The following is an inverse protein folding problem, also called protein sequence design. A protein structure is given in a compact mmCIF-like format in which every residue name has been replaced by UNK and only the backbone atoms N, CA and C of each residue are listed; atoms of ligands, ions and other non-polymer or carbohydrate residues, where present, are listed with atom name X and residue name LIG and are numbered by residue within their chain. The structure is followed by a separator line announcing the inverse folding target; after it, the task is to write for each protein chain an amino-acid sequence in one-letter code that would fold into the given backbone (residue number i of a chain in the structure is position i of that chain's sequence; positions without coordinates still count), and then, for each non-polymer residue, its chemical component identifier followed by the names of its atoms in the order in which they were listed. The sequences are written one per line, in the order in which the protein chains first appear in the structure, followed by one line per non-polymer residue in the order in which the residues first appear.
data_IF_356956662925
#
_entry.id   IF_356956662925
#
_cell.length_a   1.000
_cell.length_b   1.000
_cell.length_c   1.000
_cell.angle_alpha   90.00
_cell.angle_beta   90.00
_cell.angle_gamma   90.00
#
_symmetry.space_group_name_H-M   'P 1'
#
loop_
_entity.id
_entity.type
_entity.pdbx_description
1 polymer ?
#
# COMPACT_ATOMS: atom_id res chain seq x y z
N UNK A 1 -12.67 -23.60 21.10
CA UNK A 1 -12.89 -22.45 20.11
C UNK A 1 -12.18 -22.74 19.35
N UNK A 2 -11.35 -22.09 18.06
CA UNK A 2 -10.00 -21.80 17.39
C UNK A 2 -10.03 -20.80 16.78
N UNK A 3 -9.17 -19.99 16.96
CA UNK A 3 -8.87 -18.56 15.93
C UNK A 3 -9.45 -19.04 14.60
N UNK A 4 -10.43 -17.80 13.76
CA UNK A 4 -10.70 -18.31 12.45
C UNK A 4 -9.68 -17.93 11.50
N UNK A 5 -8.02 -17.68 11.65
CA UNK A 5 -7.42 -17.86 11.28
C UNK A 5 -6.36 -19.02 11.30
N UNK A 6 -6.23 -19.76 12.25
CA UNK A 6 -6.10 -21.32 12.11
C UNK A 6 -6.61 -21.83 11.40
N UNK A 7 -8.36 -22.03 11.75
CA UNK A 7 -9.34 -22.82 10.95
C UNK A 7 -9.14 -22.78 9.12
N UNK A 8 -8.36 -21.44 8.90
CA UNK A 8 -8.45 -21.22 7.35
C UNK A 8 -6.91 -21.68 6.52
N UNK A 9 -6.00 -21.63 7.56
CA UNK A 9 -4.87 -22.19 7.53
C UNK A 9 -4.63 -24.03 7.44
N UNK A 10 -5.82 -24.32 8.19
CA UNK A 10 -5.30 -25.90 8.36
C UNK A 10 -6.12 -25.87 6.66
N UNK A 11 -7.31 -25.77 6.48
CA UNK A 11 -8.08 -25.65 5.34
C UNK A 11 -7.30 -25.41 3.63
N UNK A 12 -7.12 -24.45 3.64
CA UNK A 12 -5.70 -24.43 2.63
C UNK A 12 -4.31 -25.22 2.50
N UNK A 13 -3.71 -25.38 3.68
CA UNK A 13 -2.32 -26.22 3.51
C UNK A 13 -2.80 -27.34 4.07
N UNK A 14 -3.65 -27.81 4.51
CA UNK A 14 -3.46 -29.69 5.23
C UNK A 14 -4.97 -29.57 5.24
N UNK A 15 -5.62 -29.65 3.67
CA UNK A 15 -6.98 -29.88 3.43
C UNK A 15 -7.57 -31.59 4.14
N UNK A 16 -6.69 -32.35 3.99
CA UNK A 16 -7.07 -33.92 4.49
C UNK A 16 -7.11 -33.93 5.77
N UNK A 17 -6.14 -33.31 6.43
CA UNK A 17 -6.17 -33.59 7.99
C UNK A 17 -7.43 -32.49 8.95
N UNK A 18 -7.49 -31.60 7.83
CA UNK A 18 -8.95 -30.86 8.30
C UNK A 18 -9.91 -31.03 7.63
N UNK A 19 -10.22 -32.09 7.40
CA UNK A 19 -11.62 -33.07 6.97
C UNK A 19 -11.62 -34.08 7.99
N UNK A 20 -10.44 -34.72 8.70
CA UNK A 20 -10.52 -35.00 9.70
C UNK A 20 -10.96 -34.97 11.23
N UNK A 21 -10.07 -34.11 11.24
CA UNK A 21 -10.38 -33.21 12.31
C UNK A 21 -11.90 -32.97 12.78
N UNK A 22 -12.64 -32.21 11.53
CA UNK A 22 -13.79 -31.90 11.49
C UNK A 22 -14.95 -33.09 11.51
N UNK A 23 -14.40 -33.98 10.95
CA UNK A 23 -15.31 -35.41 10.75
C UNK A 23 -15.00 -35.72 12.43
N UNK A 24 -14.01 -36.21 13.22
CA UNK A 24 -13.65 -36.62 14.38
C UNK A 24 -14.53 -35.66 15.84
N UNK A 25 -14.63 -34.35 14.52
CA UNK A 25 -15.38 -33.47 15.96
C UNK A 25 -16.93 -33.47 15.99
N UNK A 26 -17.14 -33.72 14.41
CA UNK A 26 -18.95 -34.02 14.44
C UNK A 26 -19.37 -35.28 14.89
N UNK A 27 -18.29 -36.08 14.86
CA UNK A 27 -18.88 -37.50 15.62
C UNK A 27 -18.66 -37.51 17.01
N UNK A 28 -17.56 -36.60 17.52
CA UNK A 28 -17.87 -36.90 19.18
C UNK A 28 -18.59 -35.39 19.44
N UNK A 29 -19.55 -34.72 18.75
CA UNK A 29 -20.63 -33.95 19.11
C UNK A 29 -21.67 -34.45 18.73
N UNK A 30 -21.93 -35.52 18.41
CA UNK A 30 -23.18 -36.57 17.99
C UNK A 30 -24.12 -36.38 16.77
N UNK A 31 -23.77 -35.61 15.57
CA UNK A 31 -23.97 -35.31 14.38
C UNK A 31 -23.87 -36.09 13.44
N UNK A 32 -24.88 -37.16 13.17
CA UNK A 32 -25.08 -38.35 12.16
C UNK A 32 -25.17 -37.24 10.65
N UNK A 33 -23.99 -37.66 9.85
CA UNK A 33 -24.09 -37.08 8.42
C UNK A 33 -25.18 -37.72 7.67
N UNK A 34 -26.24 -36.73 7.42
CA UNK A 34 -26.69 -37.38 5.84
C UNK A 34 -25.90 -36.59 4.66
N UNK A 35 -25.43 -36.88 3.87
CA UNK A 35 -25.11 -37.38 2.64
C UNK A 35 -25.99 -36.52 1.92
N UNK A 36 -26.00 -35.18 1.35
CA UNK A 36 -27.29 -35.39 -0.24
C UNK A 36 -26.70 -33.92 -0.86
N UNK A 37 -26.39 -34.44 -1.76
CA UNK A 37 -25.86 -33.55 -3.01
C UNK A 37 -26.86 -32.53 -3.95
N UNK A 38 -26.23 -31.81 -4.55
CA UNK A 38 -27.08 -30.74 -5.20
C UNK A 38 -27.79 -29.26 -4.59
N UNK A 39 -26.95 -27.94 -5.21
CA UNK A 39 -28.10 -27.05 -5.27
C UNK A 39 -26.92 -26.00 -6.21
N UNK A 40 -26.96 -25.85 -7.38
CA UNK A 40 -26.55 -24.72 -8.09
C UNK A 40 -27.49 -23.27 -7.85
N UNK A 41 -27.42 -22.42 -6.99
CA UNK A 41 -27.56 -21.11 -6.70
C UNK A 41 -27.18 -20.34 -7.90
N UNK A 42 -27.93 -19.92 -8.62
CA UNK A 42 -27.89 -18.53 -9.71
C UNK A 42 -26.82 -17.60 -9.56
N UNK A 43 -26.18 -16.76 -10.18
CA UNK A 43 -25.08 -15.65 -9.48
C UNK A 43 -25.96 -14.21 -9.50
N UNK A 44 -26.04 -13.76 -8.52
CA UNK A 44 -25.78 -12.36 -8.25
C UNK A 44 -24.60 -11.46 -8.35
N UNK A 45 -25.39 -10.41 -9.57
CA UNK A 45 -24.44 -9.33 -9.53
C UNK A 45 -23.50 -9.42 -8.61
N UNK A 46 -22.52 -9.30 -8.09
CA UNK A 46 -21.51 -9.24 -6.94
C UNK A 46 -21.02 -8.36 -7.69
N UNK A 47 -21.14 -6.77 -7.19
CA UNK A 47 -19.91 -5.60 -7.35
C UNK A 47 -18.74 -6.11 -6.51
N UNK A 48 -17.40 -6.45 -7.65
CA UNK A 48 -16.08 -6.89 -7.35
C UNK A 48 -15.67 -5.43 -6.25
N UNK A 49 -15.79 -5.98 -5.11
CA UNK A 49 -15.02 -5.14 -4.37
C UNK A 49 -13.75 -5.80 -4.20
N UNK A 50 -12.68 -5.11 -4.80
CA UNK A 50 -11.13 -6.14 -4.85
C UNK A 50 -10.92 -5.59 -3.66
N UNK A 51 -10.70 -7.33 -3.42
CA UNK A 51 -10.52 -7.57 -1.96
C UNK A 51 -8.72 -7.22 -1.84
N UNK A 52 -8.35 -6.40 -0.84
CA UNK A 52 -6.88 -6.14 -0.82
C UNK A 52 -6.40 -7.37 -0.21
N UNK A 53 -5.55 -8.59 -1.18
CA UNK A 53 -5.06 -8.90 -0.37
C UNK A 53 -3.57 -8.86 -0.14
N UNK A 54 -4.20 -8.87 1.67
CA UNK A 54 -2.61 -8.22 2.77
C UNK A 54 -1.04 -8.98 2.55
N UNK A 55 -0.58 -8.84 1.43
CA UNK A 55 0.49 -9.42 1.53
C UNK A 55 1.73 -9.16 2.08
N UNK A 56 2.25 -10.03 2.69
CA UNK A 56 3.59 -9.13 3.42
C UNK A 56 4.49 -8.84 2.55
N UNK A 57 4.90 -7.67 2.70
CA UNK A 57 6.20 -6.89 2.09
C UNK A 57 7.13 -7.62 1.52
N UNK A 58 7.76 -7.83 0.95
CA UNK A 58 9.37 -7.98 0.12
C UNK A 58 10.18 -7.09 1.18
N UNK A 59 11.67 -7.57 1.17
CA UNK A 59 12.68 -6.56 1.57
C UNK A 59 12.93 -5.48 0.36
N UNK A 60 12.65 -6.36 -0.67
CA UNK A 60 13.01 -5.38 -2.08
C UNK A 60 11.93 -4.22 -1.83
N UNK A 61 10.73 -4.46 -1.74
CA UNK A 61 9.55 -3.12 -1.62
C UNK A 61 9.54 -2.50 -0.90
N UNK A 62 9.85 -3.18 0.47
CA UNK A 62 10.56 -2.05 1.63
C UNK A 62 11.89 -1.34 1.61
N UNK A 63 12.79 -1.48 0.95
CA UNK A 63 13.62 -0.40 0.70
C UNK A 63 13.20 0.22 -0.67
N UNK A 64 12.84 0.31 -1.33
CA UNK A 64 12.40 0.81 -2.54
C UNK A 64 11.34 1.97 -1.82
N UNK A 65 10.27 1.94 -1.06
CA UNK A 65 9.21 2.72 -0.39
C UNK A 65 10.26 3.39 0.66
N UNK A 66 11.57 3.18 1.10
CA UNK A 66 12.28 4.15 1.73
C UNK A 66 13.56 4.93 0.92
N UNK A 67 13.77 4.67 -0.77
CA UNK A 67 14.61 5.01 -1.19
C UNK A 67 13.91 6.30 -1.87
N UNK A 68 14.83 7.78 -1.64
CA UNK A 68 14.42 9.14 -2.39
C UNK A 68 13.71 8.70 -3.77
N UNK A 69 13.20 9.65 -4.28
CA UNK A 69 12.64 9.65 -5.80
C UNK A 69 14.43 9.82 -6.38
N UNK A 70 14.55 9.55 -7.70
CA UNK A 70 15.29 9.98 -8.63
C UNK A 70 15.53 11.36 -9.26
N UNK A 71 16.38 11.68 -9.52
CA UNK A 71 16.28 13.03 -10.40
C UNK A 71 15.71 12.70 -12.03
N UNK A 72 16.15 11.61 -12.53
CA UNK A 72 15.12 11.67 -13.43
C UNK A 72 13.43 11.05 -13.05
N UNK A 73 13.17 10.42 -12.07
CA UNK A 73 11.45 10.54 -12.28
C UNK A 73 10.60 11.47 -11.78
N UNK A 74 9.45 10.72 -12.59
CA UNK A 74 8.42 12.22 -13.31
C UNK A 74 8.02 12.67 -12.45
N UNK A 75 7.57 12.12 -11.01
CA UNK A 75 6.83 12.56 -9.74
C UNK A 75 8.36 13.83 -9.40
N UNK A 76 9.13 13.70 -8.93
CA UNK A 76 9.82 14.61 -8.55
C UNK A 76 9.90 15.85 -9.33
N UNK A 77 9.63 15.71 -10.50
CA UNK A 77 9.67 16.78 -11.48
C UNK A 77 8.45 17.33 -11.33
N UNK A 78 7.12 16.46 -11.57
CA UNK A 78 6.03 17.32 -11.11
C UNK A 78 6.27 18.07 -9.84
N UNK A 79 6.53 17.90 -8.39
CA UNK A 79 7.12 18.95 -7.71
C UNK A 79 7.89 19.51 -7.68
N UNK A 80 8.50 19.32 -8.32
CA UNK A 80 9.67 20.53 -8.32
C UNK A 80 8.75 21.95 -9.02
N UNK A 81 8.18 21.63 -10.08
CA UNK A 81 7.17 22.26 -10.65
C UNK A 81 5.87 22.92 -9.86
N UNK A 82 5.55 22.29 -8.93
CA UNK A 82 4.08 22.73 -8.03
C UNK A 82 5.07 23.66 -7.09
N UNK A 83 6.37 23.46 -6.70
CA UNK A 83 6.87 24.32 -5.47
C UNK A 83 7.32 25.55 -6.14
N UNK A 84 7.87 25.19 -7.17
CA UNK A 84 8.12 26.72 -8.36
C UNK A 84 6.85 27.63 -8.75
N UNK A 85 5.68 26.87 -8.64
CA UNK A 85 4.81 27.42 -9.26
C UNK A 85 3.70 28.16 -7.86
N UNK A 86 3.88 27.62 -6.72
CA UNK A 86 3.88 28.19 -5.45
C UNK A 86 4.35 29.30 -5.13
N UNK A 87 5.62 29.47 -5.53
CA UNK A 87 6.84 30.57 -4.78
C UNK A 87 6.49 31.63 -5.66
N UNK A 88 6.04 31.40 -7.17
CA UNK A 88 5.61 32.11 -8.29
C UNK A 88 4.61 32.93 -7.92
N UNK A 89 3.59 32.27 -7.60
CA UNK A 89 2.47 32.89 -7.24
C UNK A 89 2.16 33.63 -6.31
N UNK A 90 2.66 33.05 -4.97
CA UNK A 90 2.89 33.72 -3.42
C UNK A 90 3.69 34.93 -3.25
N UNK A 91 4.69 34.57 -4.48
CA UNK A 91 5.70 35.87 -4.43
C UNK A 91 6.91 35.51 -3.30
N UNK A 92 7.18 34.54 -3.25
CA UNK A 92 7.95 33.48 -2.13
C UNK A 92 9.58 33.67 -2.46
N UNK A 93 10.08 34.67 -1.43
CA UNK A 93 11.90 33.92 -1.94
C UNK A 93 11.91 32.56 -1.88
N UNK A 94 13.01 32.26 -2.50
CA UNK A 94 13.73 30.88 -3.05
C UNK A 94 14.53 30.17 -1.24
N UNK A 95 14.73 31.34 -0.72
CA UNK A 95 14.87 30.87 0.96
C UNK A 95 13.63 30.35 1.35
N UNK A 96 12.64 30.28 1.06
CA UNK A 96 11.67 29.41 1.87
C UNK A 96 11.95 28.06 1.85
N UNK A 97 12.83 27.55 0.70
CA UNK A 97 12.74 26.15 0.54
C UNK A 97 13.99 25.33 1.37
N UNK A 98 14.34 26.86 2.11
CA UNK A 98 15.77 26.45 3.00
C UNK A 98 15.34 26.42 4.80
N UNK A 99 13.92 26.96 4.89
CA UNK A 99 13.07 27.23 5.74
C UNK A 99 13.02 25.77 6.77
N UNK A 100 13.30 25.80 7.84
CA UNK A 100 12.83 24.43 8.78
C UNK A 100 11.12 24.24 8.44
N UNK A 101 10.12 25.13 9.00
CA UNK A 101 9.15 24.86 8.41
C UNK A 101 8.59 23.87 7.41
N UNK A 102 8.84 24.68 6.51
CA UNK A 102 8.92 24.06 4.80
C UNK A 102 9.78 22.85 4.87
N UNK A 103 10.40 21.95 5.26
CA UNK A 103 11.53 21.19 5.13
C UNK A 103 10.76 20.01 5.64
N UNK A 104 9.99 21.03 7.39
CA UNK A 104 9.51 19.68 7.78
C UNK A 104 8.17 19.24 7.59
N UNK A 105 7.32 20.10 7.06
CA UNK A 105 6.27 19.58 6.38
C UNK A 105 6.37 18.68 5.44
N UNK A 106 7.44 18.95 4.65
CA UNK A 106 7.44 18.03 2.96
C UNK A 106 8.38 16.71 3.16
N UNK A 107 9.23 16.44 4.82
CA UNK A 107 8.94 15.56 5.06
C UNK A 107 8.06 14.73 5.84
N UNK A 108 7.25 15.14 5.57
CA UNK A 108 5.96 14.48 6.33
C UNK A 108 5.41 14.19 5.50
N UNK A 109 4.81 15.40 4.33
CA UNK A 109 3.96 14.80 2.99
C UNK A 109 4.49 14.02 2.29
N UNK A 110 5.75 14.43 1.93
CA UNK A 110 6.24 13.73 0.47
C UNK A 110 8.22 13.41 1.66
N UNK A 111 8.06 11.97 2.20
CA UNK A 111 9.23 11.80 2.83
C UNK A 111 10.15 10.71 1.65
N UNK A 112 9.45 10.91 0.49
CA UNK A 112 11.04 10.43 -0.43
C UNK A 112 11.36 11.48 -1.22
N UNK A 113 10.60 12.48 -1.09
CA UNK A 113 10.70 13.57 -1.82
C UNK A 113 12.27 14.49 -1.37
N UNK A 114 13.37 14.70 -2.69
CA UNK A 114 14.68 15.57 -2.32
C UNK A 114 14.45 16.84 -2.04
N UNK A 115 14.35 17.98 -1.02
CA UNK A 115 13.99 19.16 -1.14
C UNK A 115 14.99 19.36 -1.89
N UNK A 116 15.06 20.36 -3.45
CA UNK A 116 16.62 21.20 -4.16
C UNK A 116 16.98 22.54 -2.79
N UNK A 117 18.12 22.49 -3.42
CA UNK A 117 18.50 23.65 -2.29
C UNK A 117 18.42 24.97 -3.43
N UNK A 118 18.27 25.94 -3.21
CA UNK A 118 18.32 27.06 -3.64
C UNK A 118 19.17 27.28 -4.86
N UNK A 119 20.49 26.88 -4.70
CA UNK A 119 21.47 27.28 -6.32
C UNK A 119 20.73 26.11 -6.95
N UNK A 120 20.26 25.12 -6.65
CA UNK A 120 20.29 23.99 -7.71
C UNK A 120 18.68 24.58 -8.61
N UNK A 121 18.12 25.57 -7.83
CA UNK A 121 16.48 25.67 -8.42
C UNK A 121 17.07 26.72 -9.51
N UNK A 122 17.79 28.11 -8.94
CA UNK A 122 18.37 28.63 -9.29
C UNK A 122 18.97 28.52 -11.14
N UNK A 123 19.99 27.47 -10.74
CA UNK A 123 20.85 26.88 -12.03
C UNK A 123 19.72 26.12 -12.63
N UNK A 124 19.29 24.99 -12.86
CA UNK A 124 18.92 24.05 -13.46
C UNK A 124 17.01 24.16 -13.80
N UNK A 125 16.59 24.69 -12.28
CA UNK A 125 15.67 24.77 -12.97
C UNK A 125 14.59 26.57 -13.23
N UNK A 126 15.13 27.38 -13.19
CA UNK A 126 15.08 28.65 -13.63
C UNK A 126 15.12 28.89 -14.95
N UNK A 127 16.20 28.45 -15.52
CA UNK A 127 16.89 28.95 -17.01
C UNK A 127 15.18 28.43 -17.71
N UNK A 128 14.52 27.79 -17.58
CA UNK A 128 13.18 26.87 -18.69
C UNK A 128 11.93 27.73 -18.47
N UNK A 129 12.01 29.03 -18.11
CA UNK A 129 10.49 30.18 -17.39
C UNK A 129 10.60 30.64 -18.42
#
# INVERSE_FOLDING_TARGET
MGTSAMNNHLKIKHNEKFAEIRSSIAIAAGLSIFISSTNKSAPVPSQKIKKIEEKQLTLTEIIERKLMWDISDAKLKEYHYLIREMIALDNKPLSMMDRVGFRRLMQKALPRYKIPSRTNITDKIVPDI
#
